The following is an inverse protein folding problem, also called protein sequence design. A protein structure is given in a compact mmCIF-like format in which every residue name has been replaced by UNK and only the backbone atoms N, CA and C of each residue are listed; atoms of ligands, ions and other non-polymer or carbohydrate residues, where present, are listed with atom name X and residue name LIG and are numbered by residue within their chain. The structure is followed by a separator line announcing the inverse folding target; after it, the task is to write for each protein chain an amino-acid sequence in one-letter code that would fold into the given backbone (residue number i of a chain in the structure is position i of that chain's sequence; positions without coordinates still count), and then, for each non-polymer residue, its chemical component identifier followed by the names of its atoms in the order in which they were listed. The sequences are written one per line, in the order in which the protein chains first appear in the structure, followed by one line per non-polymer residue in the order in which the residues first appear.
data_IF_664122002291
#
_entry.id   IF_664122002291
#
_cell.length_a   1.000
_cell.length_b   1.000
_cell.length_c   1.000
_cell.angle_alpha   90.00
_cell.angle_beta   90.00
_cell.angle_gamma   90.00
#
_symmetry.space_group_name_H-M   'P 1'
#
loop_
_entity.id
_entity.type
_entity.pdbx_description
1 polymer ?
#
# COMPACT_ATOMS: atom_id res chain seq x y z
N UNK A 1 -14.68 20.46 -49.95
CA UNK A 1 -14.71 18.85 -49.19
C UNK A 1 -12.86 18.41 -48.64
N UNK A 2 -12.29 19.05 -48.72
CA UNK A 2 -11.19 18.09 -48.92
C UNK A 2 -10.61 18.21 -47.40
N UNK A 3 -10.81 19.09 -46.69
CA UNK A 3 -10.29 19.60 -45.10
C UNK A 3 -11.10 18.81 -43.90
N UNK A 4 -12.03 18.39 -44.07
CA UNK A 4 -12.65 17.56 -43.08
C UNK A 4 -12.69 15.85 -43.20
N UNK A 5 -11.41 15.61 -44.04
CA UNK A 5 -11.19 14.42 -43.84
C UNK A 5 -9.90 14.13 -43.70
N UNK A 6 -8.73 14.88 -43.03
CA UNK A 6 -7.74 14.86 -42.81
C UNK A 6 -7.80 15.18 -41.64
N UNK A 7 -9.10 15.86 -40.79
CA UNK A 7 -9.13 16.05 -39.06
C UNK A 7 -9.25 14.65 -38.38
N UNK A 8 -10.17 13.41 -39.26
CA UNK A 8 -10.39 12.41 -39.11
C UNK A 8 -9.57 11.55 -38.79
N UNK A 9 -7.80 11.58 -39.66
CA UNK A 9 -6.91 10.65 -39.63
C UNK A 9 -6.22 11.04 -38.61
N UNK A 10 -6.21 12.19 -37.72
CA UNK A 10 -5.61 12.41 -36.54
C UNK A 10 -6.02 12.03 -35.55
N UNK A 11 -7.61 12.12 -34.94
CA UNK A 11 -8.17 11.65 -33.94
C UNK A 11 -7.86 10.16 -33.94
N UNK A 12 -7.09 9.24 -34.82
CA UNK A 12 -7.10 7.98 -34.47
C UNK A 12 -6.03 7.78 -33.88
N UNK A 13 -4.65 8.21 -34.03
CA UNK A 13 -3.51 8.08 -33.37
C UNK A 13 -3.89 8.40 -31.88
N UNK A 14 -4.70 9.20 -31.03
CA UNK A 14 -4.83 9.53 -29.27
C UNK A 14 -5.18 8.42 -28.54
N UNK A 15 -5.42 7.07 -29.33
CA UNK A 15 -5.96 6.18 -28.02
C UNK A 15 -4.96 4.78 -28.30
N UNK A 16 -3.61 5.27 -28.35
CA UNK A 16 -2.68 4.07 -28.00
C UNK A 16 -2.72 3.85 -26.33
N UNK A 17 -3.40 3.19 -25.89
CA UNK A 17 -3.64 2.04 -24.61
C UNK A 17 -2.65 2.69 -23.87
N UNK A 18 -2.77 3.22 -22.70
CA UNK A 18 -2.02 2.90 -21.89
C UNK A 18 -1.40 1.75 -20.97
N UNK A 19 -1.14 0.55 -21.42
CA UNK A 19 -1.14 -0.89 -20.69
C UNK A 19 -0.37 -0.63 -19.13
N UNK A 20 -0.89 -0.24 -18.43
CA UNK A 20 -0.12 -0.36 -17.17
C UNK A 20 0.61 -1.77 -17.09
N UNK A 21 1.66 -1.72 -16.93
CA UNK A 21 2.78 -2.93 -16.55
C UNK A 21 2.32 -2.88 -15.22
N UNK A 22 1.76 -4.40 -14.59
CA UNK A 22 1.86 -4.74 -13.17
C UNK A 22 2.94 -5.21 -13.37
N UNK A 23 4.63 -4.50 -13.08
CA UNK A 23 5.64 -4.93 -12.92
C UNK A 23 5.69 -6.00 -11.32
N UNK A 24 5.67 -7.11 -11.46
CA UNK A 24 5.92 -8.41 -10.35
C UNK A 24 7.64 -7.60 -9.83
N UNK A 25 7.73 -7.11 -8.64
CA UNK A 25 9.14 -7.10 -8.54
C UNK A 25 10.52 -7.88 -8.21
N UNK A 26 11.37 -8.09 -9.09
CA UNK A 26 12.29 -8.56 -9.04
C UNK A 26 13.33 -8.81 -7.77
N UNK A 27 13.94 -9.74 -7.30
CA UNK A 27 14.85 -10.17 -6.15
C UNK A 27 15.25 -8.76 -5.83
N UNK A 28 15.76 -8.08 -6.98
CA UNK A 28 16.94 -6.84 -6.62
C UNK A 28 16.15 -5.64 -6.09
N UNK A 29 14.99 -6.06 -6.64
CA UNK A 29 14.05 -4.31 -6.21
C UNK A 29 13.89 -4.11 -4.55
N UNK A 30 13.97 -6.09 -4.19
CA UNK A 30 13.75 -5.97 -2.71
C UNK A 30 14.75 -4.92 -1.30
N UNK A 31 15.49 -5.24 -2.47
CA UNK A 31 16.63 -4.19 -1.26
C UNK A 31 16.59 -2.88 -0.72
N UNK A 32 15.55 -2.29 -2.16
CA UNK A 32 15.20 -0.60 -1.60
C UNK A 32 13.88 -0.63 -1.42
N UNK A 33 13.41 -1.82 -1.07
CA UNK A 33 11.49 -1.55 -0.96
C UNK A 33 11.47 -0.52 0.08
N UNK A 34 10.47 -0.04 0.05
CA UNK A 34 9.52 1.22 1.00
C UNK A 34 9.19 0.36 2.07
N UNK A 35 9.14 1.00 3.48
CA UNK A 35 8.94 0.59 4.39
C UNK A 35 7.55 -0.18 4.35
N UNK A 36 6.44 0.81 3.18
CA UNK A 36 4.99 0.33 3.26
C UNK A 36 4.95 -0.32 2.48
N UNK A 37 5.51 -1.18 1.59
CA UNK A 37 5.24 -2.10 0.61
C UNK A 37 5.93 -3.50 1.44
N UNK A 38 7.10 -3.87 2.73
CA UNK A 38 7.00 -4.61 3.95
C UNK A 38 5.82 -4.64 4.78
N UNK A 39 5.31 -3.97 5.08
CA UNK A 39 4.04 -3.67 5.88
C UNK A 39 2.66 -4.09 4.75
N UNK A 40 2.68 -3.91 3.71
CA UNK A 40 1.60 -3.80 2.65
C UNK A 40 1.25 -5.87 2.81
N UNK A 41 2.25 -6.60 2.56
CA UNK A 41 2.76 -7.69 2.30
C UNK A 41 2.57 -8.67 4.02
N UNK A 42 2.64 -7.84 4.92
CA UNK A 42 1.92 -8.05 6.47
C UNK A 42 0.64 -8.01 6.30
N UNK A 43 0.14 -7.17 5.75
CA UNK A 43 -1.50 -6.98 5.76
C UNK A 43 -1.94 -8.03 4.57
N UNK A 44 -1.71 -8.75 3.30
CA UNK A 44 -1.97 -9.55 3.04
C UNK A 44 -2.64 -10.42 3.41
N UNK A 45 -3.59 -10.79 2.76
CA UNK A 45 -4.75 -12.37 2.79
C UNK A 45 -5.39 -11.65 4.06
N UNK A 46 -6.48 -10.32 3.93
CA UNK A 46 -7.57 -10.35 4.82
C UNK A 46 -8.86 -11.03 4.89
N UNK A 47 -9.09 -11.54 5.32
CA UNK A 47 -10.58 -12.36 5.59
C UNK A 47 -11.75 -11.18 6.69
N UNK A 48 -11.25 -9.90 7.21
CA UNK A 48 -12.13 -9.02 7.18
C UNK A 48 -13.39 -8.80 5.80
N UNK A 49 -14.47 -8.83 6.79
CA UNK A 49 -15.54 -8.37 5.86
C UNK A 49 -16.05 -6.68 6.53
N UNK A 50 -16.25 -5.78 5.42
CA UNK A 50 -16.06 -4.70 5.32
C UNK A 50 -16.82 -4.32 4.44
N UNK A 51 -18.09 -3.20 5.21
CA UNK A 51 -18.69 -3.03 4.55
C UNK A 51 -18.58 -1.56 3.73
N UNK A 52 -18.11 -0.71 4.37
CA UNK A 52 -17.36 0.48 3.38
C UNK A 52 -16.31 1.12 3.92
N UNK A 53 -15.01 1.49 2.72
CA UNK A 53 -14.34 2.02 2.07
C UNK A 53 -14.12 3.12 3.58
N UNK A 54 -12.81 2.97 4.33
CA UNK A 54 -12.43 4.20 5.14
C UNK A 54 -11.01 3.96 5.15
N UNK A 55 -10.82 5.13 5.87
CA UNK A 55 -8.98 5.12 6.05
C UNK A 55 -8.64 5.37 7.17
N UNK A 56 -7.53 4.65 7.90
CA UNK A 56 -7.31 5.16 9.40
C UNK A 56 -5.64 5.06 9.75
N UNK A 57 -5.42 5.62 10.52
CA UNK A 57 -3.88 5.81 11.23
C UNK A 57 -3.26 5.00 11.86
N UNK A 58 -2.12 4.43 11.50
CA UNK A 58 -1.19 3.50 12.38
C UNK A 58 -0.07 4.18 12.77
N UNK A 59 0.03 3.87 13.72
CA UNK A 59 1.47 5.05 14.63
C UNK A 59 2.15 3.67 15.12
N UNK A 60 3.32 3.64 14.46
CA UNK A 60 4.54 2.77 15.06
C UNK A 60 6.01 3.55 15.03
N UNK A 61 6.97 2.60 16.12
CA UNK A 61 8.21 2.84 15.83
C UNK A 61 9.00 1.99 15.53
N UNK A 62 9.87 1.67 14.63
CA UNK A 62 10.84 0.66 14.37
C UNK A 62 11.97 0.55 15.31
N UNK A 63 12.47 -0.26 16.33
CA UNK A 63 12.92 -0.47 16.71
C UNK A 63 14.46 -1.12 16.39
N UNK A 64 15.68 -0.70 17.54
CA UNK A 64 16.70 -1.19 17.01
C UNK A 64 17.22 -3.16 16.96
N UNK A 65 16.11 -3.70 17.22
CA UNK A 65 16.20 -5.16 16.17
C UNK A 65 15.32 -5.52 15.26
N UNK A 66 14.74 -4.14 14.22
CA UNK A 66 14.09 -3.66 13.23
C UNK A 66 12.85 -4.32 13.29
N UNK A 67 12.04 -4.10 14.51
CA UNK A 67 10.90 -4.37 14.66
C UNK A 67 10.18 -3.62 14.72
N UNK A 68 8.82 -3.77 14.67
CA UNK A 68 7.59 -2.76 15.06
C UNK A 68 7.58 -2.79 15.76
N UNK A 69 7.05 -1.47 16.88
CA UNK A 69 6.32 -1.37 18.16
C UNK A 69 5.26 -0.63 17.52
N UNK A 70 3.98 -1.16 17.95
CA UNK A 70 2.81 -0.61 17.62
C UNK A 70 2.66 0.69 19.01
N UNK A 71 2.20 1.59 18.41
CA UNK A 71 2.51 2.68 19.19
C UNK A 71 0.71 3.27 19.32
N UNK A 72 -0.14 3.57 18.30
CA UNK A 72 -1.44 3.33 18.30
C UNK A 72 -2.12 3.09 17.42
N UNK A 73 -3.67 2.94 17.12
CA UNK A 73 -4.40 2.53 16.17
C UNK A 73 -5.80 3.64 15.64
N UNK A 74 -5.74 4.24 15.02
CA UNK A 74 -6.72 5.44 15.11
C UNK A 74 -7.98 4.68 14.12
N UNK A 75 -8.89 4.31 14.91
CA UNK A 75 -10.15 3.56 13.98
C UNK A 75 -11.20 2.92 15.28
N UNK A 76 -12.13 3.22 14.73
CA UNK A 76 -13.82 2.79 15.58
C UNK A 76 -13.88 1.37 15.27
N UNK A 77 -13.04 0.55 14.55
CA UNK A 77 -13.83 -0.47 14.00
C UNK A 77 -12.82 -1.39 15.08
N UNK A 78 -12.93 -2.44 16.04
CA UNK A 78 -12.52 -3.03 16.74
C UNK A 78 -11.58 -4.72 15.56
N UNK A 79 -12.36 -4.97 14.71
CA UNK A 79 -12.44 -5.96 14.35
C UNK A 79 -11.13 -5.93 13.47
N UNK A 80 -11.06 -4.51 13.28
CA UNK A 80 -9.71 -3.87 11.74
C UNK A 80 -8.86 -3.56 12.94
N UNK A 81 -8.73 -2.89 13.87
CA UNK A 81 -7.72 -3.03 15.00
C UNK A 81 -6.82 -4.30 15.30
N UNK A 82 -7.85 -5.33 15.85
CA UNK A 82 -7.51 -6.50 16.41
C UNK A 82 -6.28 -7.05 15.12
N UNK A 83 -7.15 -7.00 13.66
CA UNK A 83 -6.33 -7.63 12.53
C UNK A 83 -5.41 -7.03 12.23
N UNK A 84 -4.86 -5.66 12.76
CA UNK A 84 -3.74 -4.78 12.75
C UNK A 84 -2.77 -5.43 13.48
N UNK A 85 -3.13 -5.46 14.82
CA UNK A 85 -2.60 -5.83 15.68
C UNK A 85 -1.89 -7.07 15.93
N UNK A 86 -2.41 -8.02 14.95
CA UNK A 86 -2.06 -9.64 15.22
C UNK A 86 -1.40 -9.67 13.87
N UNK A 87 -1.21 -8.65 12.91
CA UNK A 87 -0.36 -8.51 11.40
C UNK A 87 0.61 -8.13 12.04
N UNK A 88 1.05 -6.99 12.38
CA UNK A 88 2.05 -5.50 12.43
C UNK A 88 2.63 -6.01 14.00
N UNK A 89 2.38 -6.00 15.04
CA UNK A 89 2.99 -6.27 16.46
C UNK A 89 3.93 -6.93 16.90
N UNK A 90 5.06 -6.20 17.19
CA UNK A 90 6.51 -7.37 17.01
C UNK A 90 6.70 -8.27 15.78
N UNK A 91 6.23 -7.36 14.57
CA UNK A 91 6.92 -7.95 13.38
C UNK A 91 8.10 -7.66 12.88
N UNK A 92 9.28 -8.31 12.50
CA UNK A 92 10.07 -7.68 11.63
C UNK A 92 10.53 -6.98 10.43
N UNK A 93 10.62 -6.05 10.05
CA UNK A 93 11.07 -5.82 8.91
C UNK A 93 12.27 -5.90 8.20
N UNK A 94 12.35 -6.31 6.65
CA UNK A 94 13.49 -6.54 6.00
C UNK A 94 13.99 -5.30 5.45
N UNK A 95 15.08 -5.17 4.54
CA UNK A 95 15.52 -4.02 3.98
C UNK A 95 16.45 -2.86 4.99
N UNK A 96 16.35 -1.98 4.60
CA UNK A 96 17.55 -1.36 5.00
C UNK A 96 17.01 0.71 4.87
N UNK A 97 15.89 0.54 4.01
CA UNK A 97 15.50 1.89 3.55
C UNK A 97 14.79 2.50 5.24
N UNK A 98 14.85 2.72 5.94
CA UNK A 98 13.89 2.69 6.85
C UNK A 98 14.69 3.33 8.20
N UNK A 99 14.79 4.28 9.35
CA UNK A 99 15.04 5.00 10.22
C UNK A 99 14.65 3.85 11.63
N UNK A 100 15.56 3.10 12.15
CA UNK A 100 15.18 2.67 13.47
C UNK A 100 14.90 4.24 14.46
N UNK A 101 14.78 3.78 15.54
CA UNK A 101 14.07 4.32 16.55
C UNK A 101 13.17 5.49 15.95
N UNK A 102 13.08 5.68 15.26
CA UNK A 102 11.62 6.83 14.46
C UNK A 102 10.58 6.49 14.48
N UNK A 103 9.07 7.54 14.77
CA UNK A 103 7.68 6.94 14.49
C UNK A 103 7.52 7.60 13.84
N UNK A 104 6.30 6.85 12.69
CA UNK A 104 5.89 6.74 11.65
C UNK A 104 4.41 6.81 11.68
N UNK A 105 4.26 7.58 10.98
CA UNK A 105 2.70 7.63 10.73
C UNK A 105 2.12 7.00 9.47
N UNK A 106 1.35 6.04 9.09
CA UNK A 106 1.15 5.11 8.05
C UNK A 106 -0.85 4.84 7.94
N UNK A 107 -1.31 5.80 7.07
CA UNK A 107 -2.46 5.99 6.54
C UNK A 107 -2.85 4.35 5.82
N UNK A 108 -3.55 3.69 5.77
CA UNK A 108 -4.39 2.64 5.83
C UNK A 108 -5.15 2.48 5.20
N UNK A 109 -5.93 2.44 3.99
CA UNK A 109 -7.09 2.44 3.17
C UNK A 109 -7.43 0.91 3.47
N UNK A 110 -8.61 0.95 4.20
CA UNK A 110 -9.30 -0.42 4.27
C UNK A 110 -10.85 -0.77 3.33
N UNK A 111 -10.76 -1.31 2.38
CA UNK A 111 -11.45 -1.21 1.18
C UNK A 111 -13.06 -2.69 2.02
N UNK A 112 -14.29 -1.96 1.09
CA UNK A 112 -14.75 -3.32 1.84
C UNK A 112 -14.73 -4.22 0.20
N UNK A 113 -15.41 -5.71 1.01
CA UNK A 113 -14.90 -6.34 0.22
C UNK A 113 -16.84 -6.43 -0.64
N UNK A 114 -16.33 -6.22 -2.02
CA UNK A 114 -17.89 -6.23 -2.45
C UNK A 114 -17.85 -7.87 -3.21
#
# INVERSE_FOLDING_TARGET
MKTFKLLFVALALVFSSTIFAAEIPSEEDRSNSPISYEIEKMLADSNLIIENDFLITVVFKVNSEKRIELKSIESSNEAVNAFLEKRLKNRKLHGDDWFAEKLYELPVRVRAMR
#
